data_IF_343395043084
#
_entry.id   IF_343395043084
#
_cell.length_a   1.000
_cell.length_b   1.000
_cell.length_c   1.000
_cell.angle_alpha   90.00
_cell.angle_beta   90.00
_cell.angle_gamma   90.00
#
_symmetry.space_group_name_H-M   'P 1'
#
loop_
_entity.id
_entity.type
_entity.pdbx_description
1 polymer ?
#
# COMPACT_ATOMS: atom_id res chain seq x y z
N UNK A 1 18.20 28.27 -1.40
CA UNK A 1 19.60 27.60 -1.54
C UNK A 1 18.93 26.54 -1.46
N UNK A 2 18.77 25.72 -3.28
CA UNK A 2 18.39 24.64 -2.89
C UNK A 2 19.04 23.58 -3.02
N UNK A 3 19.50 22.53 -1.76
CA UNK A 3 20.76 21.65 -1.62
C UNK A 3 20.39 20.97 -3.21
N UNK A 4 21.81 19.91 -3.32
CA UNK A 4 21.29 19.24 -4.31
C UNK A 4 20.58 18.06 -4.00
N UNK A 5 19.27 18.19 -4.74
CA UNK A 5 18.52 16.81 -4.24
C UNK A 5 18.76 15.39 -4.71
N UNK A 6 18.54 14.54 -3.38
CA UNK A 6 19.50 13.69 -3.41
C UNK A 6 18.35 12.82 -4.54
N UNK A 7 19.16 12.73 -5.73
CA UNK A 7 18.20 11.89 -7.14
C UNK A 7 18.35 10.63 -6.82
N UNK A 8 17.59 9.86 -6.69
CA UNK A 8 17.47 8.77 -6.90
C UNK A 8 17.09 8.00 -8.65
N UNK A 9 18.36 7.41 -8.70
CA UNK A 9 18.78 7.00 -10.07
C UNK A 9 17.88 5.33 -9.96
N UNK A 10 17.27 4.51 -10.64
CA UNK A 10 16.89 3.72 -10.37
C UNK A 10 17.51 2.68 -10.70
N UNK A 11 18.35 1.36 -10.47
CA UNK A 11 19.04 0.29 -10.27
C UNK A 11 20.68 0.68 -10.84
N UNK A 12 20.82 1.66 -11.37
CA UNK A 12 22.37 2.20 -11.86
C UNK A 12 22.53 1.25 -13.33
N UNK A 13 22.27 -0.34 -13.01
CA UNK A 13 22.69 -0.61 -13.86
C UNK A 13 21.27 -1.67 -14.61
N UNK A 14 21.27 -2.49 -15.82
CA UNK A 14 20.40 -3.79 -15.85
C UNK A 14 20.47 -4.94 -15.44
N UNK A 15 21.98 -4.97 -15.24
CA UNK A 15 22.10 -6.63 -14.21
C UNK A 15 22.04 -6.32 -12.74
N UNK A 16 21.52 -5.29 -12.20
CA UNK A 16 21.45 -5.21 -10.88
C UNK A 16 20.01 -5.47 -10.80
N UNK A 17 19.14 -4.63 -11.63
CA UNK A 17 17.90 -4.12 -11.79
C UNK A 17 17.48 -6.24 -12.18
N UNK A 18 17.93 -6.88 -13.17
CA UNK A 18 17.79 -8.29 -12.87
C UNK A 18 18.29 -9.22 -12.10
N UNK A 19 19.31 -8.94 -10.96
CA UNK A 19 19.62 -9.48 -10.16
C UNK A 19 18.57 -9.12 -8.81
N UNK A 20 17.85 -7.76 -8.86
CA UNK A 20 16.74 -7.66 -7.84
C UNK A 20 15.63 -8.70 -8.10
N UNK A 21 15.31 -8.49 -9.70
CA UNK A 21 13.98 -9.14 -9.70
C UNK A 21 13.98 -10.57 -9.72
N UNK A 22 15.58 -11.75 -9.73
CA UNK A 22 15.75 -12.66 -9.24
C UNK A 22 15.87 -12.99 -7.60
N UNK A 23 16.21 -12.43 -7.37
CA UNK A 23 16.16 -12.28 -5.99
C UNK A 23 14.11 -12.27 -5.15
N UNK A 24 13.64 -11.69 -5.65
CA UNK A 24 12.02 -11.45 -5.98
C UNK A 24 11.43 -12.39 -6.20
N UNK A 25 12.04 -13.11 -7.54
CA UNK A 25 11.37 -14.37 -8.06
C UNK A 25 11.48 -15.59 -7.01
N UNK A 26 12.74 -15.43 -6.76
CA UNK A 26 13.27 -17.12 -5.61
C UNK A 26 13.01 -16.91 -3.96
N UNK A 27 12.46 -15.70 -3.87
CA UNK A 27 11.81 -15.33 -2.51
C UNK A 27 13.42 -14.72 -1.62
N UNK A 28 14.68 -14.30 -2.12
CA UNK A 28 15.98 -14.17 -1.83
C UNK A 28 15.33 -13.43 -0.05
N UNK A 29 17.16 -12.93 0.13
CA UNK A 29 17.10 -11.95 1.43
C UNK A 29 16.65 -10.81 1.48
N UNK A 30 16.52 -9.92 0.35
CA UNK A 30 15.93 -9.05 0.02
C UNK A 30 14.40 -9.17 0.08
N UNK A 31 13.76 -10.14 -0.53
CA UNK A 31 12.54 -10.11 -0.82
C UNK A 31 11.94 -10.15 0.58
N UNK A 32 13.01 -11.27 1.42
CA UNK A 32 12.43 -11.40 2.83
C UNK A 32 12.68 -10.25 3.73
N UNK A 33 13.55 -9.53 3.80
CA UNK A 33 13.77 -8.45 4.52
C UNK A 33 12.88 -6.65 3.93
N UNK A 34 12.77 -6.82 2.71
CA UNK A 34 11.79 -5.62 1.99
C UNK A 34 10.47 -6.15 2.01
N UNK A 35 10.12 -6.89 1.05
CA UNK A 35 8.66 -6.77 0.59
C UNK A 35 8.15 -7.73 1.33
N UNK A 36 8.28 -8.16 2.92
CA UNK A 36 7.12 -8.98 4.09
C UNK A 36 7.17 -8.21 4.77
N UNK A 37 6.36 -8.48 5.85
CA UNK A 37 6.24 -7.93 7.32
C UNK A 37 7.37 -7.37 7.88
N UNK A 38 8.73 -8.10 7.57
CA UNK A 38 9.65 -7.41 8.65
C UNK A 38 10.12 -6.48 7.96
N UNK A 39 9.70 -5.58 6.73
CA UNK A 39 9.81 -4.50 6.66
C UNK A 39 9.37 -3.45 7.28
N UNK A 40 7.88 -3.54 8.09
CA UNK A 40 7.95 -2.54 9.44
C UNK A 40 8.65 -2.34 9.97
N UNK A 41 9.53 -2.89 10.83
CA UNK A 41 10.44 -2.64 11.44
C UNK A 41 11.67 -2.59 11.03
N UNK A 42 12.04 -2.81 10.17
CA UNK A 42 13.37 -3.07 9.14
C UNK A 42 13.62 -1.20 8.73
N UNK A 43 15.03 -1.27 8.44
CA UNK A 43 15.85 -0.40 7.59
C UNK A 43 15.97 -0.59 6.65
N UNK A 44 14.93 0.02 5.37
CA UNK A 44 14.51 -0.19 3.70
C UNK A 44 15.55 1.19 3.30
N UNK A 45 16.38 1.69 3.98
CA UNK A 45 17.80 2.67 3.47
C UNK A 45 18.62 1.87 2.40
N UNK A 46 18.66 0.96 2.98
CA UNK A 46 19.80 -0.48 2.41
C UNK A 46 18.99 -0.51 0.33
N UNK A 47 17.37 -0.85 0.43
CA UNK A 47 17.48 -0.72 -0.95
C UNK A 47 17.21 0.06 -1.84
N UNK A 48 17.08 1.66 -1.08
CA UNK A 48 17.17 2.77 -2.07
C UNK A 48 18.92 3.05 -1.84
N UNK A 49 19.54 2.65 -1.32
CA UNK A 49 20.98 3.03 -1.32
C UNK A 49 21.66 2.24 -2.45
N UNK A 50 21.55 0.79 -2.56
CA UNK A 50 21.97 -0.24 -3.05
C UNK A 50 21.14 -0.22 -4.94
N UNK A 51 19.77 0.07 -4.73
CA UNK A 51 19.12 -0.08 -6.25
C UNK A 51 18.98 1.21 -6.43
N UNK A 52 19.08 2.09 -5.64
CA UNK A 52 18.96 3.85 -6.55
C UNK A 52 17.27 4.10 -6.39
N UNK A 53 16.37 3.19 -5.43
CA UNK A 53 14.69 3.37 -5.96
C UNK A 53 14.73 4.59 -4.61
N UNK A 54 13.89 5.27 -4.84
CA UNK A 54 13.24 6.05 -4.32
C UNK A 54 12.49 5.91 -2.75
N UNK A 55 13.00 6.39 -1.77
CA UNK A 55 12.43 5.99 -0.50
C UNK A 55 11.23 6.00 -0.46
N UNK A 56 10.46 6.76 -0.51
CA UNK A 56 8.94 6.33 -0.33
C UNK A 56 8.45 5.10 -1.43
N UNK A 57 8.98 5.05 -2.63
CA UNK A 57 8.75 3.78 -3.56
C UNK A 57 8.92 2.45 -2.76
N UNK A 58 9.91 2.68 -2.06
CA UNK A 58 10.10 1.67 -1.57
C UNK A 58 9.18 1.22 0.43
N UNK A 59 9.19 2.16 0.49
CA UNK A 59 7.81 1.96 1.15
C UNK A 59 6.86 1.70 1.08
N UNK A 60 6.36 1.76 -0.36
CA UNK A 60 4.94 1.60 -1.00
C UNK A 60 4.44 -0.05 -0.84
N UNK A 61 5.45 -0.67 -1.53
CA UNK A 61 5.56 -2.17 -2.38
C UNK A 61 5.17 -2.79 -1.36
N UNK A 62 5.66 -3.00 -0.40
CA UNK A 62 4.98 -4.29 0.73
C UNK A 62 3.74 -3.81 1.04
N UNK A 63 3.17 -3.04 1.13
CA UNK A 63 1.97 -2.93 1.77
C UNK A 63 0.95 -2.97 0.05
N UNK A 64 1.02 -2.43 -1.07
CA UNK A 64 0.75 -2.92 -2.07
C UNK A 64 0.95 -4.21 -2.53
N UNK A 65 1.21 -5.40 -2.35
CA UNK A 65 1.74 -6.65 -3.28
C UNK A 65 1.15 -7.40 -1.24
N UNK A 66 0.36 -6.87 -0.34
CA UNK A 66 0.55 -7.12 0.90
C UNK A 66 1.44 -7.92 1.21
N UNK A 67 2.36 -7.70 1.79
CA UNK A 67 4.09 -8.36 2.20
C UNK A 67 4.09 -8.96 1.87
N UNK A 68 3.74 -9.57 0.55
CA UNK A 68 3.92 -11.18 -0.31
C UNK A 68 3.31 -12.22 0.26
N UNK A 69 1.86 -11.91 0.88
CA UNK A 69 1.04 -13.12 1.15
C UNK A 69 0.05 -12.98 0.24
N UNK A 70 0.10 -12.42 -1.02
CA UNK A 70 -1.02 -12.45 -1.73
C UNK A 70 -0.31 -13.05 -3.16
N UNK A 71 -0.91 -14.21 -3.33
CA UNK A 71 -0.69 -14.85 -4.88
C UNK A 71 -0.22 -13.82 -5.80
N UNK A 72 -0.64 -13.02 -6.52
CA UNK A 72 0.03 -12.09 -7.88
C UNK A 72 1.10 -11.10 -6.68
N UNK A 73 1.47 -10.99 -5.65
CA UNK A 73 2.29 -10.28 -5.16
C UNK A 73 3.95 -10.14 -6.23
N UNK A 74 4.29 -10.99 -6.01
CA UNK A 74 5.78 -11.47 -7.09
C UNK A 74 5.35 -10.92 -8.50
N UNK A 75 4.01 -11.61 -9.11
CA UNK A 75 4.36 -10.62 -10.56
C UNK A 75 3.86 -9.70 -10.77
N UNK A 76 3.58 -8.93 -9.65
CA UNK A 76 3.22 -7.07 -9.60
C UNK A 76 4.48 -6.86 -9.42
N UNK A 77 5.49 -7.03 -8.40
CA UNK A 77 6.54 -6.72 -8.11
C UNK A 77 7.50 -6.98 -9.25
N UNK A 78 7.44 -8.11 -9.96
CA UNK A 78 8.20 -8.12 -11.08
C UNK A 78 8.27 -6.99 -12.40
N UNK A 79 6.78 -7.17 -12.81
CA UNK A 79 6.59 -6.34 -13.80
C UNK A 79 6.19 -5.12 -13.22
N UNK A 80 6.64 -4.23 -12.31
CA UNK A 80 6.74 -2.95 -12.09
C UNK A 80 8.09 -2.79 -12.03
N UNK A 81 9.01 -3.70 -11.85
CA UNK A 81 10.61 -3.22 -12.20
C UNK A 81 10.54 -3.51 -12.60
N UNK A 82 10.05 -4.13 -13.91
CA UNK A 82 10.40 -4.39 -15.43
C UNK A 82 10.08 -2.76 -16.15
N UNK A 83 8.90 -2.75 -15.74
CA UNK A 83 8.35 -1.36 -16.30
C UNK A 83 9.57 0.29 -15.87
N UNK A 84 10.28 -0.19 -14.71
CA UNK A 84 11.06 1.12 -14.58
C UNK A 84 12.49 0.76 -15.43
N UNK A 85 12.39 2.21 -16.43
CA UNK A 85 14.03 1.98 -16.48
C UNK A 85 14.84 2.18 -16.11
N UNK A 86 16.18 1.61 -15.90
CA UNK A 86 17.32 1.85 -15.39
C UNK A 86 17.95 3.52 -15.53
N UNK A 87 17.88 4.23 -13.99
CA UNK A 87 18.23 5.88 -14.75
C UNK A 87 16.96 6.24 -14.18
N UNK A 88 16.20 6.02 -14.13
CA UNK A 88 14.53 6.53 -13.63
C UNK A 88 14.61 6.91 -12.68
N UNK A 89 13.87 8.48 -12.62
CA UNK A 89 13.38 9.11 -11.02
C UNK A 89 12.04 8.36 -10.66
N UNK A 90 12.19 8.17 -9.31
CA UNK A 90 11.50 6.84 -9.17
C UNK A 90 10.45 8.05 -7.99
N UNK A 91 11.12 8.60 -7.55
CA UNK A 91 9.83 9.72 -6.67
C UNK A 91 8.68 10.09 -7.38
N UNK A 92 8.45 10.46 -8.59
CA UNK A 92 7.63 11.04 -9.26
C UNK A 92 6.62 9.55 -9.31
N UNK A 93 7.18 8.62 -9.35
CA UNK A 93 5.79 7.62 -10.06
C UNK A 93 5.24 7.49 -8.29
N UNK A 94 6.47 7.67 -7.03
CA UNK A 94 5.90 7.64 -5.88
C UNK A 94 4.27 8.21 -5.23
N UNK A 95 5.04 9.68 -5.63
CA UNK A 95 3.84 10.55 -5.98
C UNK A 95 2.78 10.86 -6.30
N UNK A 96 2.83 9.80 -7.79
CA UNK A 96 1.02 10.06 -8.49
C UNK A 96 0.50 8.61 -8.31
N UNK A 97 1.50 7.48 -7.60
CA UNK A 97 0.79 5.95 -7.01
C UNK A 97 -0.39 6.81 -5.67
N UNK A 98 0.73 7.45 -4.81
CA UNK A 98 0.24 8.09 -3.81
C UNK A 98 -1.09 8.74 -3.69
N UNK A 99 -1.28 9.78 -5.26
CA UNK A 99 -2.54 10.46 -5.13
C UNK A 99 -3.73 9.91 -5.93
N UNK A 100 -3.61 9.00 -6.26
CA UNK A 100 -4.35 7.26 -6.16
C UNK A 100 -5.24 7.73 -4.85
N UNK A 101 -4.64 7.21 -4.23
CA UNK A 101 -5.34 7.61 -2.01
C UNK A 101 -6.36 8.58 -1.87
N UNK A 102 -6.16 9.80 -2.57
CA UNK A 102 -7.51 10.96 -2.69
C UNK A 102 -7.90 10.90 -4.33
N UNK A 103 -7.38 10.55 -5.14
CA UNK A 103 -8.21 10.68 -6.98
C UNK A 103 -8.74 9.63 -7.20
N UNK A 104 -8.71 8.24 -7.13
CA UNK A 104 -8.98 7.45 -7.45
C UNK A 104 -10.46 7.05 -7.83
N UNK A 105 -11.21 7.00 -8.30
CA UNK A 105 -12.64 7.12 -8.77
C UNK A 105 -13.70 6.36 -7.76
N UNK A 106 -12.97 5.38 -7.56
CA UNK A 106 -13.71 3.82 -6.56
C UNK A 106 -13.25 3.96 -5.41
N UNK A 107 -11.73 4.06 -5.13
CA UNK A 107 -11.23 3.95 -4.19
C UNK A 107 -10.75 5.44 -3.56
N UNK A 108 -10.65 6.07 -3.80
CA UNK A 108 -10.14 7.60 -3.82
C UNK A 108 -10.79 8.42 -2.45
N UNK A 109 -10.15 8.71 -1.26
CA UNK A 109 -10.63 9.85 -0.11
C UNK A 109 -11.89 10.98 -1.02
N UNK A 110 -11.79 11.22 -1.77
CA UNK A 110 -12.52 12.87 -2.20
C UNK A 110 -13.61 12.21 -1.84
N UNK A 111 -14.46 11.16 -2.60
CA UNK A 111 -15.63 10.74 -2.27
C UNK A 111 -16.28 10.80 -0.89
N UNK A 112 -15.57 11.03 0.21
CA UNK A 112 -15.88 10.74 1.72
C UNK A 112 -16.16 12.15 2.46
N UNK A 113 -15.63 13.48 1.39
CA UNK A 113 -15.84 14.65 1.72
C UNK A 113 -16.31 15.25 0.88
N UNK A 114 -17.87 15.91 1.67
CA UNK A 114 -18.58 16.66 1.32
C UNK A 114 -18.40 17.78 0.36
N UNK A 115 -18.69 18.31 -0.67
CA UNK A 115 -18.33 20.14 -1.08
C UNK A 115 -18.12 20.71 0.05
N UNK A 116 -17.44 21.46 0.44
CA UNK A 116 -17.35 22.59 1.68
C UNK A 116 -15.64 23.14 1.87
N UNK A 117 -15.73 23.96 3.02
CA UNK A 117 -14.61 23.90 4.03
C UNK A 117 -13.47 22.93 4.49
N UNK A 118 -13.62 21.82 4.57
CA UNK A 118 -12.63 20.33 4.46
C UNK A 118 -12.63 20.04 3.31
N UNK A 119 -13.51 20.24 2.18
CA UNK A 119 -12.72 19.44 0.81
C UNK A 119 -11.89 20.45 0.39
N UNK A 120 -12.16 21.85 0.63
CA UNK A 120 -11.21 23.09 -0.22
C UNK A 120 -9.66 23.13 0.65
N UNK A 121 -9.83 22.98 2.10
CA UNK A 121 -8.62 22.60 2.57
C UNK A 121 -7.90 21.14 2.07
N UNK A 122 -8.13 20.10 2.00
CA UNK A 122 -7.72 19.45 1.43
C UNK A 122 -7.16 19.38 0.02
N UNK A 123 -8.21 19.71 -0.89
CA UNK A 123 -7.94 19.84 -2.48
C UNK A 123 -6.24 20.64 -2.18
N UNK A 124 -6.61 21.77 -1.31
CA UNK A 124 -5.56 23.00 -1.17
C UNK A 124 -4.27 22.00 -1.19
N UNK A 125 -4.01 20.83 -0.16
CA UNK A 125 -3.08 19.89 -0.07
C UNK A 125 -2.42 18.82 -1.24
N UNK A 126 -3.73 18.41 -1.74
CA UNK A 126 -3.41 17.86 -2.80
C UNK A 126 -3.33 18.68 -4.31
N UNK A 127 -3.28 19.47 -4.45
CA UNK A 127 -2.54 20.48 -5.15
C UNK A 127 -1.20 20.55 -5.27
N UNK A 128 -1.02 21.46 -3.88
CA UNK A 128 0.66 20.64 -3.69
C UNK A 128 1.42 19.63 -3.67
N UNK A 129 0.67 18.40 -3.68
CA UNK A 129 0.95 16.99 -4.14
C UNK A 129 1.14 17.52 -5.87
N UNK A 130 0.00 17.35 -6.46
CA UNK A 130 0.30 17.70 -7.85
C UNK A 130 1.45 18.24 -8.75
N UNK A 131 1.70 19.39 -7.71
CA UNK A 131 2.76 20.32 -7.91
C UNK A 131 4.10 19.71 -7.82
N UNK A 132 4.19 18.70 -6.86
CA UNK A 132 5.44 18.19 -6.43
C UNK A 132 5.95 16.74 -7.25
N UNK A 133 4.88 16.37 -8.02
CA UNK A 133 5.34 15.87 -9.02
C UNK A 133 6.60 16.35 -10.23
N UNK A 134 5.93 17.37 -10.82
CA UNK A 134 6.57 18.31 -11.46
C UNK A 134 7.86 19.26 -11.03
N UNK A 135 7.75 19.63 -9.97
CA UNK A 135 8.64 20.79 -9.29
C UNK A 135 8.96 20.82 -8.00
N UNK A 136 9.97 21.36 -7.89
CA UNK A 136 9.95 21.15 -5.61
C UNK A 136 8.89 22.38 -5.22
N UNK A 137 8.06 22.00 -4.46
CA UNK A 137 7.49 22.90 -3.70
C UNK A 137 7.64 23.68 -2.33
N UNK A 138 7.57 24.55 -2.07
CA UNK A 138 8.31 25.10 -1.36
C UNK A 138 7.89 25.10 0.26
N UNK A 139 8.81 25.01 1.40
CA UNK A 139 7.94 24.58 2.35
C UNK A 139 7.21 25.38 3.35
N UNK A 140 7.08 26.67 3.02
CA UNK A 140 5.83 27.71 3.75
C UNK A 140 4.51 27.33 3.47
N UNK A 141 4.73 26.78 1.37
CA UNK A 141 3.16 26.76 1.09
C UNK A 141 2.77 25.29 1.68
N UNK A 142 3.74 24.06 1.63
CA UNK A 142 3.56 22.80 2.77
C UNK A 142 2.89 23.48 4.25
N UNK A 143 3.09 24.37 4.77
CA UNK A 143 3.22 24.47 6.30
C UNK A 143 2.18 25.35 6.22
N UNK A 144 1.43 25.84 5.22
CA UNK A 144 0.27 26.57 5.43
C UNK A 144 -1.11 26.02 4.79
N UNK A 145 -0.77 25.49 3.73
CA UNK A 145 -2.05 23.94 3.71
C UNK A 145 -1.98 23.25 4.41
N UNK A 146 -1.21 22.82 5.34
CA UNK A 146 -1.51 21.63 6.53
C UNK A 146 -1.90 22.41 7.84
N UNK A 147 -1.45 23.45 7.60
CA UNK A 147 -2.20 24.25 8.91
C UNK A 147 -3.44 25.15 8.68
N UNK A 148 -4.22 25.40 7.62
CA UNK A 148 -5.41 25.65 7.31
C UNK A 148 -5.67 24.30 7.06
N UNK A 149 -5.85 23.11 6.29
CA UNK A 149 -6.29 21.92 6.80
C UNK A 149 -6.65 21.15 8.58
N UNK A 150 -5.32 21.80 9.31
CA UNK A 150 -5.80 20.90 10.58
C UNK A 150 -7.05 21.91 11.49
N UNK A 151 -7.08 23.50 10.95
CA UNK A 151 -7.60 24.77 11.78
C UNK A 151 -8.88 24.15 10.90
N UNK A 152 -9.73 23.58 9.80
CA UNK A 152 -11.06 22.78 9.74
C UNK A 152 -11.46 22.07 10.59
N UNK A 153 -12.71 22.32 10.99
CA UNK A 153 -13.50 21.43 12.09
C UNK A 153 -14.21 20.35 11.12
N UNK A 154 -14.09 19.11 11.39
CA UNK A 154 -15.11 17.98 10.64
C UNK A 154 -15.70 18.00 11.98
N UNK A 155 -17.33 16.99 11.51
CA UNK A 155 -18.21 17.08 12.63
C UNK A 155 -18.62 15.35 11.73
N UNK A 156 -18.55 14.88 10.72
CA UNK A 156 -17.84 13.50 9.99
C UNK A 156 -17.21 12.88 10.57
N UNK A 157 -17.33 11.80 10.91
CA UNK A 157 -15.95 10.75 11.51
C UNK A 157 -15.39 10.72 10.17
N UNK A 158 -16.11 10.13 8.56
CA UNK A 158 -15.90 9.42 7.84
C UNK A 158 -14.81 10.58 6.90
N UNK A 159 -14.94 12.19 7.21
CA UNK A 159 -14.38 13.45 6.84
C UNK A 159 -13.07 13.76 8.02
N UNK A 160 -13.07 12.96 8.78
CA UNK A 160 -11.68 13.51 9.58
C UNK A 160 -10.96 11.64 9.29
N UNK A 161 -11.09 10.56 8.89
CA UNK A 161 -10.23 9.67 8.31
C UNK A 161 -9.81 10.46 6.90
N UNK A 162 -10.59 10.66 6.10
CA UNK A 162 -10.03 11.21 5.26
C UNK A 162 -8.79 12.84 5.19
N UNK A 163 -9.38 13.47 6.20
CA UNK A 163 -8.25 14.55 6.36
C UNK A 163 -6.98 14.02 6.71
N UNK A 164 -7.22 12.89 7.65
CA UNK A 164 -5.77 12.50 8.59
C UNK A 164 -4.71 11.80 7.24
N UNK A 165 -5.54 10.85 6.48
CA UNK A 165 -4.88 11.09 4.90
C UNK A 165 -4.11 11.82 4.20
N UNK A 166 -4.92 12.85 3.99
CA UNK A 166 -4.55 14.09 3.57
C UNK A 166 -3.43 14.59 3.92
N UNK A 167 -3.55 15.03 5.25
CA UNK A 167 -2.46 15.59 6.40
C UNK A 167 -1.14 14.69 6.23
N UNK A 168 -1.16 13.04 6.11
CA UNK A 168 0.07 12.48 5.24
C UNK A 168 0.47 12.76 4.35
N UNK A 169 -0.39 12.89 3.18
CA UNK A 169 -0.15 13.08 1.67
C UNK A 169 0.76 14.58 1.58
N UNK A 170 0.28 15.60 2.73
CA UNK A 170 1.27 16.52 2.92
C UNK A 170 2.47 17.00 3.11
N UNK A 171 2.97 15.93 3.27
CA UNK A 171 4.60 15.94 3.56
C UNK A 171 5.37 15.65 1.89
N UNK A 172 6.45 16.55 1.81
CA UNK A 172 7.44 16.42 0.89
C UNK A 172 8.12 15.15 1.24
N UNK A 173 7.96 14.10 0.25
CA UNK A 173 8.56 12.59 -0.03
C UNK A 173 10.01 12.52 0.06
N UNK A 174 10.77 14.16 -0.43
CA UNK A 174 12.09 13.70 -0.23
C UNK A 174 13.13 14.09 0.82
N UNK A 175 12.44 14.34 1.75
CA UNK A 175 12.44 15.00 3.01
C UNK A 175 11.85 14.06 4.15
N UNK A 176 10.35 13.36 3.87
CA UNK A 176 9.93 12.61 5.08
C UNK A 176 9.23 11.33 3.98
N UNK A 177 10.34 10.22 3.79
CA UNK A 177 10.16 9.37 3.02
C UNK A 177 8.63 8.33 3.56
N UNK A 178 8.96 8.64 5.06
CA UNK A 178 7.95 7.51 5.95
C UNK A 178 6.53 7.92 5.76
N UNK A 179 6.25 9.28 4.97
CA UNK A 179 4.64 9.60 4.72
C UNK A 179 4.46 8.55 3.94
N UNK A 180 4.70 8.11 3.18
CA UNK A 180 3.86 6.79 2.12
C UNK A 180 3.70 6.12 2.59
N UNK A 181 4.26 5.50 4.04
CA UNK A 181 3.58 4.26 4.80
C UNK A 181 2.88 4.64 5.52
N UNK A 182 2.56 5.76 5.67
CA UNK A 182 1.12 6.33 6.73
C UNK A 182 0.42 6.29 5.90
N UNK A 183 0.24 7.39 5.02
CA UNK A 183 -0.96 7.38 3.61
C UNK A 183 -1.56 5.99 2.65
N UNK A 184 -0.43 5.02 2.71
CA UNK A 184 -1.08 3.59 2.33
C UNK A 184 -1.58 2.74 3.19
N UNK A 185 -1.00 2.81 4.34
CA UNK A 185 -1.62 2.44 5.39
C UNK A 185 -2.58 2.85 5.96
N UNK A 186 -2.99 4.25 5.99
CA UNK A 186 -4.42 4.96 6.24
C UNK A 186 -5.55 4.48 5.60
N UNK A 187 -5.08 4.40 4.05
CA UNK A 187 -5.83 4.28 2.78
C UNK A 187 -6.19 2.50 2.77
N UNK A 188 -5.67 1.51 3.37
CA UNK A 188 -5.51 0.28 3.23
C UNK A 188 -6.85 0.10 4.33
N UNK A 189 -6.24 1.18 5.24
CA UNK A 189 -7.60 0.68 6.46
C UNK A 189 -8.72 1.59 6.18
N UNK A 190 -8.54 2.46 5.79
CA UNK A 190 -10.38 3.20 5.79
C UNK A 190 -10.80 1.81 4.45
N UNK A 191 -10.36 1.16 3.45
CA UNK A 191 -10.77 0.26 2.45
C UNK A 191 -10.97 -1.11 3.29
N UNK A 192 -10.25 -1.51 4.28
CA UNK A 192 -10.85 -2.43 4.98
C UNK A 192 -12.41 -2.43 5.72
N UNK A 193 -12.44 -1.10 6.49
CA UNK A 193 -13.58 -0.98 7.33
C UNK A 193 -14.65 -0.78 6.19
N UNK A 194 -14.53 -0.23 5.26
CA UNK A 194 -15.37 -0.18 4.09
C UNK A 194 -15.68 -1.69 3.34
N UNK A 195 -15.09 -2.30 3.47
CA UNK A 195 -15.17 -4.17 3.32
C UNK A 195 -16.08 -4.54 4.16
N UNK A 196 -15.70 -4.52 4.99
CA UNK A 196 -16.33 -4.77 6.76
C UNK A 196 -17.68 -4.57 6.89
N UNK A 197 -17.95 -3.37 6.43
CA UNK A 197 -18.96 -2.42 6.81
C UNK A 197 -20.28 -2.53 5.16
N UNK A 198 -19.62 -2.96 4.41
CA UNK A 198 -20.86 -3.53 2.93
C UNK A 198 -20.55 -4.92 2.63
N UNK A 199 -20.46 -5.66 3.70
CA UNK A 199 -20.38 -7.01 3.50
C UNK A 199 -22.36 -6.98 3.91
N UNK A 200 -22.93 -7.77 2.80
CA UNK A 200 -24.68 -7.71 2.53
C UNK A 200 -24.74 -8.60 3.68
N UNK A 201 -23.95 -9.93 4.45
CA UNK A 201 -24.18 -10.69 5.25
C UNK A 201 -23.31 -10.37 6.25
N UNK A 202 -23.15 -9.10 6.75
CA UNK A 202 -22.67 -8.68 8.14
C UNK A 202 -23.45 -9.47 9.18
N UNK A 203 -22.48 -9.37 10.12
CA UNK A 203 -22.77 -9.73 11.86
C UNK A 203 -23.90 -8.63 12.18
N UNK A 204 -24.99 -9.18 13.12
CA UNK A 204 -25.41 -7.83 13.65
C UNK A 204 -24.66 -7.79 15.18
N UNK A 205 -24.88 -6.55 15.46
CA UNK A 205 -23.69 -6.58 16.82
C UNK A 205 -24.15 -7.28 17.96
N UNK A 206 -25.43 -7.83 18.38
CA UNK A 206 -25.49 -9.23 18.46
C UNK A 206 -24.82 -10.77 18.24
N UNK A 207 -24.88 -11.05 17.35
CA UNK A 207 -24.13 -11.86 16.85
C UNK A 207 -22.25 -11.58 16.35
N UNK A 208 -21.74 -10.26 16.34
CA UNK A 208 -20.73 -10.23 16.98
C UNK A 208 -20.05 -10.75 18.37
N UNK A 209 -21.31 -9.91 19.41
CA UNK A 209 -20.92 -10.20 20.81
C UNK A 209 -20.97 -11.86 21.31
N UNK A 210 -21.61 -12.54 20.35
CA UNK A 210 -22.04 -13.63 20.46
C UNK A 210 -20.36 -14.83 20.01
N UNK A 211 -20.24 -13.98 18.94
CA UNK A 211 -19.24 -14.71 18.30
C UNK A 211 -17.87 -14.81 19.07
N UNK A 212 -17.48 -13.72 19.43
CA UNK A 212 -16.46 -13.14 20.92
C UNK A 212 -16.49 -13.87 22.18
N UNK A 213 -18.04 -13.90 22.50
CA UNK A 213 -17.88 -15.06 23.81
C UNK A 213 -17.61 -16.03 23.55
N UNK A 214 -18.11 -16.60 22.31
CA UNK A 214 -17.90 -18.35 22.42
C UNK A 214 -16.86 -18.48 21.69
N UNK A 215 -15.77 -17.14 21.36
CA UNK A 215 -14.34 -17.65 21.23
C UNK A 215 -13.38 -17.78 21.98
N UNK A 216 -13.49 -16.82 23.03
CA UNK A 216 -13.11 -16.49 23.96
C UNK A 216 -13.43 -18.15 25.14
N UNK A 217 -14.64 -18.33 25.41
CA UNK A 217 -14.73 -19.69 25.68
C UNK A 217 -14.39 -21.31 25.09
N UNK A 218 -13.95 -21.05 23.81
CA UNK A 218 -13.69 -22.06 22.90
C UNK A 218 -11.48 -22.24 23.40
N UNK A 219 -11.63 -21.34 23.12
CA UNK A 219 -10.20 -20.74 23.78
C UNK A 219 -9.43 -21.36 25.40
N UNK A 220 -10.73 -20.66 25.93
CA UNK A 220 -10.27 -21.25 27.63
C UNK A 220 -10.37 -22.52 27.95
N UNK A 221 -11.76 -23.44 27.16
CA UNK A 221 -11.84 -24.57 26.94
C UNK A 221 -10.59 -25.70 26.36
N UNK A 222 -9.87 -24.96 25.31
CA UNK A 222 -9.20 -25.63 24.70
C UNK A 222 -7.77 -25.88 25.19
N UNK A 223 -7.48 -24.88 26.16
CA UNK A 223 -6.52 -24.60 27.08
C UNK A 223 -6.51 -25.72 28.08
N UNK A 224 -7.87 -25.63 28.88
CA UNK A 224 -7.61 -26.65 30.15
C UNK A 224 -7.85 -27.87 29.71
N UNK A 225 -8.25 -28.42 28.51
CA UNK A 225 -8.31 -29.80 27.68
C UNK A 225 -6.82 -30.32 27.96
N UNK A 226 -5.85 -29.19 27.07
CA UNK A 226 -4.72 -29.32 26.91
C UNK A 226 -3.59 -29.40 28.36
N UNK A 227 -3.97 -28.62 29.18
CA UNK A 227 -3.28 -28.56 30.73
C UNK A 227 -3.55 -29.67 31.46
N UNK A 228 -4.82 -30.68 31.18
CA UNK A 228 -4.89 -31.77 31.53
C UNK A 228 -3.78 -32.76 31.75
N UNK A 229 -3.26 -32.75 30.19
CA UNK A 229 -2.35 -33.62 29.69
C UNK A 229 -0.80 -33.91 29.42
N UNK A 230 -0.64 -32.12 29.46
CA UNK A 230 0.53 -31.83 29.62
C UNK A 230 0.59 -30.65 30.06
N UNK A 231 2.14 -30.03 30.19
CA UNK A 231 2.45 -28.54 31.28
C UNK A 231 1.91 -27.42 30.19
N UNK A 232 1.50 -26.47 30.75
CA UNK A 232 0.95 -25.20 29.74
C UNK A 232 2.63 -24.65 29.28
N UNK A 233 3.12 -24.29 29.60
CA UNK A 233 4.70 -24.25 28.63
C UNK A 233 5.20 -25.02 27.59
N UNK A 234 4.77 -26.11 27.70
CA UNK A 234 5.05 -27.47 26.51
C UNK A 234 3.79 -27.12 25.64
N UNK A 235 2.73 -26.64 25.62
CA UNK A 235 1.82 -26.31 24.67
C UNK A 235 2.48 -25.82 23.51
N UNK A 236 2.52 -26.52 22.46
CA UNK A 236 2.37 -26.08 20.96
C UNK A 236 0.99 -25.08 20.63
N UNK A 237 1.45 -24.07 19.90
CA UNK A 237 0.61 -23.79 18.91
C UNK A 237 -0.35 -24.19 17.69
N UNK A 238 0.30 -25.86 17.42
CA UNK A 238 -0.29 -26.51 16.22
C UNK A 238 -1.43 -27.38 17.19
N UNK A 239 -0.65 -27.72 18.78
CA UNK A 239 -2.02 -28.95 19.39
C UNK A 239 -3.13 -27.99 19.84
N UNK A 240 -2.87 -26.62 20.31
CA UNK A 240 -3.93 -25.61 20.66
C UNK A 240 -4.80 -25.60 19.32
N UNK A 241 -3.95 -25.09 18.19
CA UNK A 241 -5.27 -25.14 17.16
C UNK A 241 -5.92 -25.93 16.76
N UNK A 242 -5.40 -27.21 17.22
CA UNK A 242 -6.14 -28.32 16.66
C UNK A 242 -7.19 -28.51 17.89
N UNK A 243 -6.88 -28.05 18.53
CA UNK A 243 -8.04 -28.54 19.80
C UNK A 243 -8.87 -27.69 19.97
N UNK A 244 -8.49 -26.25 19.69
CA UNK A 244 -9.72 -25.32 18.91
C UNK A 244 -10.42 -25.73 18.07
N UNK A 245 -9.89 -26.18 16.87
CA UNK A 245 -11.02 -26.72 15.44
C UNK A 245 -11.54 -28.05 15.93
N UNK A 246 -11.16 -28.43 16.67
CA UNK A 246 -12.12 -29.56 17.70
C UNK A 246 -13.05 -29.24 18.39
N UNK A 247 -13.20 -28.26 19.32
CA UNK A 247 -14.24 -28.09 20.11
C UNK A 247 -15.53 -27.23 19.03
N UNK A 248 -14.83 -26.52 18.08
CA UNK A 248 -15.56 -25.75 17.52
C UNK A 248 -16.27 -26.44 16.46
N UNK A 249 -15.77 -28.05 16.27
CA UNK A 249 -16.61 -28.70 15.36
C UNK A 249 -17.62 -29.54 16.49
N UNK A 250 -16.91 -29.60 17.23
CA UNK A 250 -17.99 -30.81 18.45
C UNK A 250 -19.75 -29.83 18.76
N UNK A 251 -19.87 -28.23 18.63
CA UNK A 251 -20.79 -27.77 19.15
C UNK A 251 -21.59 -27.60 17.54
N UNK A 252 -22.87 -27.86 16.71
CA UNK A 252 -23.05 -27.33 15.18
C UNK A 252 -23.36 -25.74 15.82
N UNK A 253 -23.91 -24.95 16.47
CA UNK A 253 -24.27 -23.60 16.56
C UNK A 253 -22.68 -23.13 16.47
N UNK A 254 -21.95 -23.58 17.26
CA UNK A 254 -20.57 -22.66 17.44
C UNK A 254 -19.74 -23.05 15.94
N UNK A 255 -19.96 -24.37 15.27
CA UNK A 255 -19.66 -24.54 13.97
C UNK A 255 -19.83 -23.52 13.21
N UNK A 256 -21.12 -23.55 13.33
CA UNK A 256 -22.08 -22.36 11.70
C UNK A 256 -21.87 -21.19 12.56
N UNK A 257 -21.49 -20.59 13.19
CA UNK A 257 -21.23 -19.36 13.59
C UNK A 257 -19.43 -18.83 12.96
N UNK A 258 -18.57 -20.08 13.58
CA UNK A 258 -17.26 -19.80 12.91
C UNK A 258 -17.34 -19.53 11.48
N UNK A 259 -17.84 -20.55 10.70
CA UNK A 259 -17.98 -20.87 9.21
C UNK A 259 -18.43 -19.04 8.99
N UNK A 260 -19.68 -18.63 9.16
CA UNK A 260 -19.95 -17.39 8.78
C UNK A 260 -19.07 -16.49 9.25
N UNK A 261 -18.37 -16.17 10.19
CA UNK A 261 -17.19 -15.54 10.34
C UNK A 261 -16.35 -15.73 9.32
N UNK A 262 -15.80 -16.71 8.94
CA UNK A 262 -14.82 -16.99 8.37
C UNK A 262 -15.31 -16.86 6.70
N UNK A 263 -16.26 -16.95 6.33
CA UNK A 263 -17.27 -16.77 4.84
C UNK A 263 -17.23 -15.15 4.92
N UNK A 264 -17.32 -14.28 5.71
CA UNK A 264 -17.25 -12.82 5.91
C UNK A 264 -15.90 -12.50 5.74
N UNK A 265 -15.00 -13.50 6.45
CA UNK A 265 -13.70 -12.48 6.19
C UNK A 265 -13.05 -13.00 5.04
N UNK A 266 -13.28 -13.85 4.47
CA UNK A 266 -12.85 -14.19 3.13
C UNK A 266 -13.53 -12.90 1.90
N UNK A 267 -15.35 -12.85 2.32
CA UNK A 267 -15.54 -11.55 1.62
C UNK A 267 -14.79 -10.18 1.38
N UNK A 268 -14.66 -9.63 3.04
CA UNK A 268 -14.00 -8.70 3.23
C UNK A 268 -12.18 -8.79 2.51
N UNK A 269 -11.60 -10.04 2.54
CA UNK A 269 -10.66 -10.17 2.05
C UNK A 269 -10.49 -9.78 0.57
N UNK A 270 -11.45 -10.20 -0.05
CA UNK A 270 -11.78 -10.40 -1.38
C UNK A 270 -11.74 -9.02 -1.80
N UNK A 271 -12.51 -8.30 -1.33
CA UNK A 271 -12.85 -6.59 -1.72
C UNK A 271 -11.59 -5.66 -1.62
N UNK A 272 -10.46 -6.49 -0.61
CA UNK A 272 -9.55 -5.28 -0.19
C UNK A 272 -8.58 -6.03 -1.27
N UNK A 273 -8.40 -7.66 -1.77
CA UNK A 273 -7.91 -7.56 -2.92
C UNK A 273 -8.20 -7.02 -4.08
N UNK A 274 -9.22 -6.86 -4.05
CA UNK A 274 -9.80 -6.20 -5.72
C UNK A 274 -9.25 -5.04 -5.38
N UNK A 275 -9.14 -4.00 -4.58
CA UNK A 275 -8.64 -2.72 -4.66
C UNK A 275 -7.37 -2.81 -5.06
N UNK A 276 -6.45 -3.38 -3.75
CA UNK A 276 -5.00 -3.65 -4.27
C UNK A 276 -4.57 -4.07 -5.63
N UNK A 277 -5.50 -4.90 -6.21
CA UNK A 277 -4.44 -5.36 -7.78
C UNK A 277 -5.59 -4.33 -8.76
N UNK A 278 -6.60 -2.78 -8.66
CA UNK A 278 -6.93 -2.22 -9.14
C UNK A 278 -5.30 -0.80 -9.18
N UNK A 279 -4.91 -0.42 -7.70
CA UNK A 279 -4.70 -0.15 -7.70
C UNK A 279 -2.70 -0.38 -7.83
N UNK A 280 -2.06 -1.48 -7.93
CA UNK A 280 -1.32 -2.21 -8.62
C UNK A 280 -1.53 -2.28 -10.49
N UNK A 281 -2.31 -2.17 -10.63
CA UNK A 281 -2.63 -2.12 -12.25
C UNK A 281 -2.13 -0.62 -12.59
N UNK A 282 -3.04 0.46 -11.99
CA UNK A 282 -2.48 1.80 -12.38
C UNK A 282 -0.99 1.91 -11.76
N UNK A 283 -0.85 2.01 -10.89
CA UNK A 283 0.83 1.92 -11.09
C UNK A 283 1.72 1.49 -11.85
N UNK A 284 1.06 0.11 -12.63
CA UNK A 284 2.17 0.04 -13.59
C UNK A 284 1.58 0.72 -14.91
N UNK A 285 0.37 1.35 -14.97
CA UNK A 285 0.04 2.15 -16.13
C UNK A 285 0.87 3.48 -15.73
N UNK A 286 0.74 4.23 -14.69
CA UNK A 286 1.84 5.11 -15.00
C UNK A 286 3.02 4.77 -14.89
N UNK A 287 3.99 4.10 -14.25
CA UNK A 287 5.22 3.41 -14.44
C UNK A 287 5.69 3.64 -16.14
N UNK A 288 4.73 2.66 -16.70
CA UNK A 288 4.75 2.67 -18.50
C UNK A 288 4.33 4.42 -19.07
N UNK A 289 3.47 5.33 -18.59
CA UNK A 289 3.82 6.30 -18.88
C UNK A 289 4.19 7.14 -18.92
N UNK A 290 4.95 7.44 -17.80
CA UNK A 290 5.93 8.60 -16.62
C UNK A 290 6.98 8.31 -17.99
N UNK A 291 7.68 6.91 -18.03
CA UNK A 291 8.92 6.47 -17.61
C UNK A 291 9.22 6.26 -19.26
N UNK A 292 8.43 5.80 -20.25
CA UNK A 292 8.10 5.53 -21.34
C UNK A 292 8.84 7.18 -22.48
N UNK A 293 7.91 8.21 -22.01
CA UNK A 293 7.91 9.72 -22.57
C UNK A 293 9.55 10.37 -21.96
N UNK A 294 9.71 9.97 -21.25
CA UNK A 294 11.48 10.44 -20.70
C UNK A 294 12.46 9.87 -21.74
N UNK A 295 12.31 8.61 -21.70
CA UNK A 295 12.91 7.53 -22.64
C UNK A 295 13.14 7.89 -24.42
N UNK A 296 12.10 8.61 -24.61
CA UNK A 296 11.53 8.69 -26.08
C UNK A 296 12.59 10.52 -26.26
N UNK A 297 11.95 11.18 -25.03
CA UNK A 297 12.67 12.28 -25.01
C UNK A 297 14.36 12.65 -25.12
N UNK A 298 15.09 11.52 -24.92
CA UNK A 298 16.11 11.67 -24.60
C UNK A 298 17.16 11.25 -26.16
N UNK A 299 16.29 10.03 -26.52
CA UNK A 299 16.33 9.81 -27.48
C UNK A 299 15.31 9.94 -28.95
N UNK A 300 15.46 11.44 -29.69
CA UNK A 300 14.46 11.89 -30.40
C UNK A 300 15.72 11.30 -31.68
N UNK A 301 14.81 10.41 -32.28
CA UNK A 301 15.61 9.41 -33.89
C UNK A 301 15.77 10.97 -34.39
N UNK A 302 16.96 10.81 -34.73
CA UNK A 302 17.42 11.45 -35.80
C UNK A 302 16.24 11.44 -37.16
N UNK A 303 15.99 12.35 -38.07
CA UNK A 303 15.02 12.33 -39.19
C UNK A 303 15.80 11.86 -39.94
N UNK A 304 16.11 10.56 -40.09
CA UNK A 304 17.21 9.99 -41.52
C UNK A 304 16.51 10.78 -42.59
N UNK A 305 17.67 11.85 -43.14
CA UNK A 305 17.84 12.62 -44.09
C UNK A 305 17.96 12.25 -45.28
N UNK A 306 16.36 12.37 -45.80
CA UNK A 306 16.04 11.97 -47.10
C UNK A 306 17.31 12.51 -47.72
N UNK A 307 18.41 11.58 -47.98
CA UNK A 307 18.90 12.34 -49.20
C UNK A 307 18.46 12.40 -50.27
N UNK A 308 18.22 13.51 -50.87
CA UNK A 308 17.95 13.54 -52.22
C UNK A 308 18.91 13.34 -53.11
N UNK A 309 18.59 11.64 -53.73
CA UNK A 309 19.15 11.73 -55.00
C UNK A 309 18.86 12.42 -56.47
N UNK A 310 19.73 13.18 -56.24
CA UNK A 310 19.48 13.78 -57.69
C UNK A 310 21.00 13.76 -58.45
N UNK A 311 21.31 12.81 -58.98
CA UNK A 311 22.23 12.33 -59.95
C UNK A 311 21.76 11.62 -61.08
N UNK A 312 21.36 11.77 -61.94
CA UNK A 312 21.51 11.58 -63.49
C UNK A 312 20.63 11.21 -64.64
#
# INVERSE_FOLDING_TARGET
>A
MSGPGNTFRAFGEEARRQALIADIRNKGPIYTAWLTRASIEGDISAISAEHGLHPALARLLPALGAFGEAEDARSFYEALLNAIPVGAETGELARQTLLLAWTDPVYGRARMVAPGPVRDACEGVVALVKQSVEQAVDKKAWRSARATLAAVRHDDPAAEKATDLVMSLGWDLDQAPGAAHDVISAWAAAVNLEADASDEDCFTAEESATFETEMNKVNEEAMDSLAQGQSVESIGVEDFMAEVEKLWRADPVRHALKQRSVARRERSNAKVAAWRGSIQRRMLDLAQATLVAETTAINPAEPVGLHDRQQL
#
